data_IF_564898868825
#
_entry.id   IF_564898868825
#
_cell.length_a   1.000
_cell.length_b   1.000
_cell.length_c   1.000
_cell.angle_alpha   90.00
_cell.angle_beta   90.00
_cell.angle_gamma   90.00
#
_symmetry.space_group_name_H-M   'P 1'
#
loop_
_entity.id
_entity.type
_entity.pdbx_description
1 polymer ?
#
# COMPACT_ATOMS: atom_id res chain seq x y z
N UNK A 1 22.77 -7.38 36.67
CA UNK A 1 21.65 -8.15 37.04
C UNK A 1 21.54 -9.30 35.72
N UNK A 2 20.52 -10.36 35.82
CA UNK A 2 20.35 -11.16 34.86
C UNK A 2 18.47 -11.00 34.45
N UNK A 3 18.32 -10.52 33.35
CA UNK A 3 17.49 -10.87 32.52
C UNK A 3 17.17 -12.15 31.78
N UNK A 4 16.36 -12.69 32.54
CA UNK A 4 16.05 -14.62 31.67
C UNK A 4 15.02 -14.26 30.55
N UNK A 5 14.60 -13.86 29.65
CA UNK A 5 14.02 -13.77 28.53
C UNK A 5 13.06 -15.43 28.45
N UNK A 6 13.68 -16.74 28.93
CA UNK A 6 13.42 -17.89 28.50
C UNK A 6 12.01 -17.97 29.74
N UNK A 7 12.12 -16.94 30.81
CA UNK A 7 11.04 -17.40 31.87
C UNK A 7 9.99 -16.44 31.45
N UNK A 8 10.42 -15.50 31.01
CA UNK A 8 8.99 -14.35 30.19
C UNK A 8 8.40 -14.67 29.17
N UNK A 9 9.45 -15.49 28.08
CA UNK A 9 8.39 -16.51 26.54
C UNK A 9 7.92 -17.34 27.41
N UNK A 10 7.96 -17.90 28.21
CA UNK A 10 6.92 -19.08 29.07
C UNK A 10 5.74 -17.97 29.60
N UNK A 11 5.62 -17.30 29.96
CA UNK A 11 5.15 -16.48 30.87
C UNK A 11 4.20 -15.70 29.95
N UNK A 12 4.65 -14.88 28.87
CA UNK A 12 3.77 -14.65 27.84
C UNK A 12 3.15 -15.74 26.86
N UNK A 13 3.57 -16.53 26.86
CA UNK A 13 2.69 -17.77 25.86
C UNK A 13 1.62 -18.24 26.85
N UNK A 14 1.74 -18.25 28.50
CA UNK A 14 0.69 -18.73 29.58
C UNK A 14 -0.41 -17.49 29.16
N UNK A 15 0.35 -16.16 29.52
CA UNK A 15 -0.84 -14.87 29.42
C UNK A 15 -1.53 -15.06 27.92
N UNK A 16 -1.20 -14.96 26.54
CA UNK A 16 -2.07 -15.56 25.28
C UNK A 16 -3.01 -16.37 25.67
N UNK A 17 -2.78 -18.00 26.16
CA UNK A 17 -3.40 -18.94 26.24
C UNK A 17 -4.78 -18.56 27.22
N UNK A 18 -4.43 -17.40 27.93
CA UNK A 18 -5.46 -17.00 29.26
C UNK A 18 -6.17 -15.93 28.33
N UNK A 19 -5.71 -15.21 27.89
CA UNK A 19 -6.08 -14.01 27.14
C UNK A 19 -7.21 -14.66 25.75
N UNK A 20 -6.86 -15.54 25.39
CA UNK A 20 -7.68 -17.03 24.49
C UNK A 20 -9.24 -17.07 25.04
N UNK A 21 -8.74 -17.94 26.21
CA UNK A 21 -9.75 -18.73 26.84
C UNK A 21 -10.33 -17.47 27.23
N UNK A 22 -10.26 -16.65 27.98
CA UNK A 22 -11.09 -15.88 28.39
C UNK A 22 -11.94 -15.14 27.83
N UNK A 23 -11.75 -15.07 26.00
CA UNK A 23 -12.68 -13.61 25.15
C UNK A 23 -13.75 -14.30 25.10
N UNK A 24 -14.19 -15.46 25.21
CA UNK A 24 -15.94 -16.26 25.00
C UNK A 24 -16.62 -15.79 25.77
N UNK A 25 -16.14 -14.73 26.85
CA UNK A 25 -16.60 -15.04 28.18
C UNK A 25 -17.13 -13.35 28.22
N UNK A 26 -16.40 -12.41 27.41
CA UNK A 26 -15.95 -11.06 27.58
C UNK A 26 -16.33 -9.97 26.62
N UNK A 27 -16.30 -8.86 27.12
CA UNK A 27 -16.71 -7.72 26.05
C UNK A 27 -14.91 -7.72 25.36
N UNK A 28 -15.01 -7.39 24.70
CA UNK A 28 -13.73 -7.03 23.15
C UNK A 28 -13.18 -5.55 24.09
N UNK A 29 -12.63 -5.71 25.26
CA UNK A 29 -11.64 -4.38 25.73
C UNK A 29 -10.41 -4.28 24.51
N UNK A 30 -10.81 -4.09 23.11
CA UNK A 30 -9.63 -3.27 22.01
C UNK A 30 -10.39 -3.02 21.28
N UNK A 31 -9.94 -2.08 20.58
CA UNK A 31 -10.58 -1.48 19.05
C UNK A 31 -11.49 -2.24 18.48
N UNK A 32 -13.03 -1.42 18.24
CA UNK A 32 -14.01 -2.02 17.15
C UNK A 32 -15.29 -2.87 18.07
N UNK A 33 -15.78 -3.77 17.73
CA UNK A 33 -17.31 -4.44 18.41
C UNK A 33 -16.63 -5.36 18.73
N UNK A 34 -17.12 -6.00 19.72
CA UNK A 34 -17.61 -7.06 20.61
C UNK A 34 -17.64 -8.45 19.92
N UNK A 35 -18.61 -7.86 18.89
CA UNK A 35 -19.34 -9.10 17.89
C UNK A 35 -18.32 -9.02 16.57
N UNK A 36 -17.66 -8.62 16.03
CA UNK A 36 -17.11 -8.58 14.94
C UNK A 36 -15.84 -9.64 15.02
N UNK A 37 -15.16 -9.65 14.09
CA UNK A 37 -14.28 -10.93 13.59
C UNK A 37 -12.81 -10.12 14.11
N UNK A 38 -11.66 -10.76 14.72
CA UNK A 38 -10.65 -10.05 15.21
C UNK A 38 -10.09 -9.76 13.73
N UNK A 39 -9.38 -8.89 13.30
CA UNK A 39 -8.55 -8.44 12.40
C UNK A 39 -7.39 -8.40 12.63
N UNK A 40 -6.70 -8.57 13.92
CA UNK A 40 -5.44 -7.62 14.11
C UNK A 40 -5.57 -8.20 15.66
N UNK A 41 -4.07 -9.35 15.78
CA UNK A 41 -3.68 -9.54 17.57
C UNK A 41 -2.19 -8.55 17.46
N UNK A 42 -2.48 -7.59 18.48
CA UNK A 42 -1.43 -6.59 18.81
C UNK A 42 -1.11 -7.19 20.16
N UNK A 43 0.69 -7.37 20.15
CA UNK A 43 1.32 -7.29 21.34
C UNK A 43 2.04 -6.46 21.58
N UNK A 44 1.39 -5.40 22.67
CA UNK A 44 2.16 -3.89 22.80
C UNK A 44 3.01 -4.50 24.16
N UNK A 45 4.30 -3.58 23.91
CA UNK A 45 4.97 -3.88 25.19
C UNK A 45 5.55 -1.91 25.44
N UNK A 46 6.41 -2.05 26.52
CA UNK A 46 7.37 -0.91 26.83
C UNK A 46 8.28 -1.30 28.10
N UNK A 47 9.25 -1.29 28.19
CA UNK A 47 10.51 -2.13 28.89
C UNK A 47 11.29 -1.11 29.92
N UNK A 48 11.27 0.36 29.14
CA UNK A 48 11.83 1.00 30.02
C UNK A 48 11.52 2.12 31.17
N UNK A 49 9.84 2.82 31.57
CA UNK A 49 9.36 3.45 32.61
C UNK A 49 8.89 2.51 33.23
N UNK A 50 7.44 1.56 32.89
CA UNK A 50 7.07 0.47 34.00
C UNK A 50 7.11 -0.94 33.64
N UNK A 51 7.55 -1.32 32.42
CA UNK A 51 7.99 -3.37 32.21
C UNK A 51 6.57 -3.42 31.96
N UNK A 52 5.86 -3.63 31.20
CA UNK A 52 4.73 -4.37 30.91
C UNK A 52 4.48 -4.75 29.45
N UNK A 53 3.15 -5.18 29.15
CA UNK A 53 3.12 -6.01 27.91
C UNK A 53 0.93 -6.04 27.90
N UNK A 54 0.91 -5.94 26.62
CA UNK A 54 -0.97 -5.90 26.75
C UNK A 54 -1.32 -6.76 25.19
N UNK A 55 -1.74 -7.26 25.22
CA UNK A 55 -2.36 -8.38 24.44
C UNK A 55 -3.53 -7.80 24.16
N UNK A 56 -4.19 -7.57 22.38
CA UNK A 56 -4.84 -6.91 22.03
C UNK A 56 -5.68 -7.21 21.11
N UNK A 57 -7.41 -7.57 21.13
CA UNK A 57 -7.76 -7.74 19.63
C UNK A 57 -8.44 -6.49 19.42
N UNK A 58 -8.20 -6.24 17.80
CA UNK A 58 -8.57 -5.45 17.37
C UNK A 58 -9.77 -6.10 16.54
N UNK A 59 -11.09 -5.21 16.02
CA UNK A 59 -11.86 -6.12 15.23
C UNK A 59 -12.62 -4.71 14.67
N UNK A 60 -11.95 -3.93 14.13
CA UNK A 60 -12.24 -2.68 13.33
C UNK A 60 -11.94 -3.18 12.18
N UNK A 61 -13.31 -3.29 10.52
CA UNK A 61 -12.88 -3.50 9.52
C UNK A 61 -11.36 -3.28 9.10
N UNK A 62 -10.47 -2.25 9.30
CA UNK A 62 -9.59 -1.84 8.17
C UNK A 62 -8.41 -1.92 9.51
N UNK A 63 -8.50 -2.70 10.26
CA UNK A 63 -7.00 -2.64 11.39
C UNK A 63 -5.89 -2.65 10.75
N UNK A 64 -4.98 -1.95 11.10
CA UNK A 64 -3.99 -1.57 10.51
C UNK A 64 -2.85 -1.13 11.83
N UNK A 65 -1.64 -1.13 11.77
CA UNK A 65 -0.38 -0.70 12.62
C UNK A 65 -0.96 0.95 12.94
N UNK A 66 -1.77 1.42 13.62
CA UNK A 66 -1.85 2.94 13.32
C UNK A 66 -1.92 3.63 14.73
N UNK A 67 -1.86 2.38 15.73
CA UNK A 67 -0.91 2.87 17.29
C UNK A 67 -2.40 2.83 18.10
N UNK A 68 -3.84 2.71 17.25
CA UNK A 68 -4.84 2.74 18.07
C UNK A 68 -4.95 1.93 19.59
N UNK A 69 -4.34 1.00 19.54
CA UNK A 69 -4.27 0.07 20.78
C UNK A 69 -3.90 0.46 21.59
N UNK A 70 -2.56 1.75 21.91
CA UNK A 70 -2.46 2.53 22.52
C UNK A 70 -3.29 2.96 24.11
N UNK A 71 -4.68 3.13 23.61
CA UNK A 71 -5.55 3.69 24.04
C UNK A 71 -6.29 2.12 25.02
N UNK A 72 -6.01 1.16 24.97
CA UNK A 72 -6.58 -0.16 25.64
C UNK A 72 -5.41 -1.01 26.30
N UNK A 73 -3.84 -0.11 26.62
CA UNK A 73 -3.18 -0.65 27.46
C UNK A 73 -3.57 -1.10 28.69
N UNK A 74 -4.52 -0.46 29.69
CA UNK A 74 -4.47 -0.55 31.26
C UNK A 74 -5.22 -1.87 31.20
N UNK A 75 -6.53 -2.08 30.61
CA UNK A 75 -7.14 -3.08 30.76
C UNK A 75 -6.63 -4.18 30.63
N UNK A 76 -5.64 -4.07 29.61
CA UNK A 76 -4.54 -5.58 28.65
C UNK A 76 -4.11 -5.90 29.45
N UNK A 77 -3.21 -5.21 30.35
CA UNK A 77 -1.62 -4.78 30.91
C UNK A 77 -1.16 -6.01 31.76
N UNK A 78 -0.19 -6.16 31.34
CA UNK A 78 0.71 -7.75 32.43
C UNK A 78 2.02 -6.78 32.91
N UNK A 79 2.46 -7.04 34.42
CA UNK A 79 3.53 -6.07 34.86
C UNK A 79 4.55 -7.07 34.43
N UNK A 80 5.58 -6.85 34.41
CA UNK A 80 7.29 -7.38 33.85
C UNK A 80 8.26 -6.43 34.54
N UNK A 81 8.03 -6.12 35.62
CA UNK A 81 8.85 -4.99 36.86
C UNK A 81 10.55 -5.30 36.16
N UNK A 82 11.13 -6.63 35.79
CA UNK A 82 12.41 -6.85 36.06
C UNK A 82 12.85 -6.51 34.53
N UNK A 83 12.29 -6.13 33.30
CA UNK A 83 12.81 -5.49 32.65
C UNK A 83 12.72 -3.85 32.72
N UNK A 84 11.72 -3.59 33.46
CA UNK A 84 12.35 -2.04 33.84
C UNK A 84 13.56 -1.87 34.86
N UNK A 85 13.64 -2.35 35.48
CA UNK A 85 14.76 -3.20 36.69
C UNK A 85 15.81 -3.12 35.81
N UNK A 86 15.63 -3.86 35.22
CA UNK A 86 17.10 -4.33 34.15
C UNK A 86 17.65 -3.23 33.01
N UNK A 87 16.56 -2.31 32.58
CA UNK A 87 17.09 -1.12 31.62
C UNK A 87 17.33 0.00 32.82
N UNK A 88 16.72 0.55 33.68
CA UNK A 88 17.32 0.98 35.03
C UNK A 88 18.90 1.21 34.94
N UNK A 89 18.98 -0.50 35.41
CA UNK A 89 20.38 -0.85 36.08
C UNK A 89 21.05 -0.35 35.12
N UNK A 90 21.01 -0.87 33.50
CA UNK A 90 21.92 -0.46 32.35
C UNK A 90 21.92 1.41 32.01
N UNK A 91 21.05 1.73 31.95
CA UNK A 91 21.06 3.50 31.88
C UNK A 91 21.76 4.20 32.48
N UNK A 92 20.75 3.92 34.33
CA UNK A 92 21.24 5.12 35.51
C UNK A 92 22.10 4.39 36.03
N UNK A 93 22.75 3.30 35.92
CA UNK A 93 23.85 2.84 36.78
C UNK A 93 25.09 2.31 36.39
N UNK A 94 24.71 2.50 34.69
CA UNK A 94 25.88 1.81 34.33
C UNK A 94 26.30 0.40 34.34
N UNK A 95 25.00 -0.24 34.77
CA UNK A 95 25.41 -2.13 35.21
C UNK A 95 25.09 -2.99 34.25
N UNK A 96 26.13 -3.93 34.14
CA UNK A 96 26.13 -4.53 32.27
C UNK A 96 24.79 -6.32 32.83
N UNK A 97 24.28 -5.95 31.95
CA UNK A 97 22.81 -6.87 32.16
C UNK A 97 23.38 -8.26 31.76
N UNK A 98 23.41 -9.31 32.08
CA UNK A 98 23.69 -10.84 31.71
C UNK A 98 21.74 -10.90 31.09
N UNK A 99 21.84 -10.63 29.99
CA UNK A 99 20.48 -11.58 29.03
C UNK A 99 20.43 -12.77 28.77
N UNK A 100 19.82 -13.33 28.74
CA UNK A 100 19.13 -15.10 28.72
C UNK A 100 18.60 -14.90 27.66
N UNK A 101 18.60 -14.88 26.40
CA UNK A 101 17.76 -15.28 25.43
C UNK A 101 16.88 -16.91 25.21
N UNK A 102 15.89 -17.04 24.22
CA UNK A 102 14.63 -18.07 24.53
C UNK A 102 15.84 -19.34 24.34
N UNK A 103 16.42 -19.09 23.12
CA UNK A 103 17.49 -20.59 23.28
C UNK A 103 18.12 -20.88 23.89
N UNK A 104 18.82 -20.18 24.85
CA UNK A 104 19.26 -20.16 25.70
C UNK A 104 21.08 -18.89 26.23
N UNK A 105 20.94 -18.82 24.56
CA UNK A 105 22.50 -18.07 24.34
C UNK A 105 22.09 -16.85 25.70
N UNK A 106 23.92 -16.77 26.03
CA UNK A 106 23.96 -15.46 27.05
C UNK A 106 24.45 -14.11 26.29
N UNK A 107 23.84 -13.70 26.06
CA UNK A 107 24.37 -11.97 25.86
C UNK A 107 24.94 -10.84 27.17
N UNK A 108 25.70 -9.62 26.65
CA UNK A 108 25.78 -9.07 27.89
C UNK A 108 25.57 -7.88 27.17
N UNK A 109 24.77 -7.28 27.63
CA UNK A 109 24.78 -5.48 27.70
C UNK A 109 24.91 -5.21 28.71
N UNK A 110 25.77 -3.89 28.05
CA UNK A 110 26.86 -2.76 28.80
C UNK A 110 26.92 -1.76 28.21
N UNK A 111 28.30 -0.79 28.56
CA UNK A 111 28.50 0.37 27.69
C UNK A 111 28.19 0.67 26.43
N UNK A 112 27.33 1.34 25.44
CA UNK A 112 27.13 1.57 24.15
C UNK A 112 26.02 0.64 23.71
N UNK A 113 24.97 -0.09 24.40
CA UNK A 113 23.99 -0.40 23.97
C UNK A 113 22.92 0.25 24.14
N UNK A 114 22.58 -0.03 22.95
CA UNK A 114 21.20 1.26 22.95
C UNK A 114 19.86 0.54 23.58
N UNK A 115 19.01 1.44 22.99
CA UNK A 115 17.96 1.27 23.41
C UNK A 115 16.69 0.37 22.53
N UNK A 116 17.33 0.43 21.23
CA UNK A 116 16.81 -0.33 20.28
C UNK A 116 17.03 -1.53 20.55
N UNK A 117 17.99 -1.85 20.97
CA UNK A 117 18.65 -3.28 21.20
C UNK A 117 18.53 -4.48 22.43
N UNK A 118 18.24 -3.30 22.91
CA UNK A 118 17.27 -3.81 24.37
C UNK A 118 15.74 -4.12 23.94
N UNK A 119 15.06 -3.28 22.99
CA UNK A 119 13.79 -2.89 22.44
C UNK A 119 13.51 -4.56 21.95
N UNK A 120 14.53 -4.54 20.82
CA UNK A 120 14.36 -5.79 19.90
C UNK A 120 15.14 -7.21 20.40
N UNK A 121 15.79 -7.02 21.55
CA UNK A 121 15.90 -8.45 22.25
C UNK A 121 14.32 -8.94 22.92
N UNK A 122 13.76 -8.44 23.78
CA UNK A 122 12.67 -7.99 24.27
C UNK A 122 11.65 -8.46 23.38
N UNK A 123 10.80 -7.34 22.01
CA UNK A 123 10.36 -7.89 20.90
C UNK A 123 10.56 -9.16 20.04
N UNK A 124 11.74 -9.31 19.99
CA UNK A 124 11.68 -11.06 19.22
C UNK A 124 11.12 -11.77 20.18
N UNK A 125 11.91 -11.73 21.60
CA UNK A 125 10.81 -13.16 22.22
C UNK A 125 9.44 -12.64 22.60
N UNK A 126 9.07 -11.69 22.27
CA UNK A 126 7.64 -11.80 22.25
C UNK A 126 7.23 -12.55 20.84
N UNK A 127 7.34 -11.43 19.88
CA UNK A 127 7.25 -12.47 18.46
C UNK A 127 6.93 -13.62 18.18
N UNK A 128 8.28 -14.28 18.24
CA UNK A 128 8.34 -15.75 18.61
C UNK A 128 7.47 -16.77 19.46
N UNK A 129 7.23 -16.09 20.71
CA UNK A 129 6.07 -16.70 21.80
C UNK A 129 4.59 -16.55 21.02
N UNK A 130 4.43 -15.16 20.58
CA UNK A 130 3.19 -15.30 19.36
C UNK A 130 3.24 -16.21 18.52
N UNK A 131 4.16 -15.87 17.19
CA UNK A 131 4.00 -17.39 16.60
C UNK A 131 4.22 -18.64 16.89
N UNK A 132 4.69 -19.14 17.75
CA UNK A 132 4.59 -20.43 18.83
C UNK A 132 3.24 -20.68 19.48
N UNK A 133 2.39 -19.59 19.75
CA UNK A 133 0.95 -19.56 19.81
C UNK A 133 0.41 -20.12 18.82
N UNK A 134 0.38 -19.35 18.09
CA UNK A 134 -0.54 -19.17 16.74
C UNK A 134 -0.05 -20.63 15.97
N UNK A 135 1.32 -21.11 15.87
CA UNK A 135 1.50 -22.36 15.00
C UNK A 135 1.05 -23.67 16.06
N UNK A 136 0.83 -23.88 17.48
CA UNK A 136 0.21 -24.71 18.19
C UNK A 136 -1.36 -24.41 18.14
N UNK A 137 -2.00 -23.75 17.81
CA UNK A 137 -3.54 -23.82 17.33
C UNK A 137 -4.12 -22.65 18.49
N UNK A 138 -3.59 -22.17 19.40
CA UNK A 138 -4.43 -21.31 20.45
C UNK A 138 -4.93 -20.51 19.92
N UNK A 139 -5.45 -19.56 18.63
CA UNK A 139 -6.27 -19.16 18.05
C UNK A 139 -7.17 -19.54 17.56
N UNK A 140 -7.21 -21.44 17.68
CA UNK A 140 -8.39 -21.58 16.78
C UNK A 140 -9.09 -21.62 17.24
N UNK A 141 -9.86 -21.07 18.70
CA UNK A 141 -11.32 -20.77 19.14
C UNK A 141 -11.96 -19.17 19.22
N UNK A 142 -10.77 -18.39 18.51
CA UNK A 142 -11.05 -16.97 17.89
C UNK A 142 -12.26 -16.78 17.03
N UNK A 143 -12.97 -16.09 16.75
CA UNK A 143 -13.47 -15.21 15.54
C UNK A 143 -12.54 -14.30 15.11
N UNK A 144 -11.92 -14.86 14.06
CA UNK A 144 -10.27 -14.47 13.30
C UNK A 144 -11.03 -14.19 12.46
N UNK A 145 -10.85 -12.99 11.18
CA UNK A 145 -10.93 -12.76 10.15
C UNK A 145 -9.74 -13.72 9.25
N UNK A 146 -10.21 -13.84 7.85
CA UNK A 146 -9.50 -14.49 7.22
C UNK A 146 -8.19 -14.07 6.79
N UNK A 147 -7.72 -12.95 7.47
CA UNK A 147 -7.01 -12.47 6.79
C UNK A 147 -6.08 -11.35 8.13
N UNK A 148 -6.51 -12.12 9.26
CA UNK A 148 -6.26 -11.60 10.77
C UNK A 148 -4.54 -11.72 10.64
N UNK A 149 -4.48 -9.90 10.82
CA UNK A 149 -2.65 -9.97 11.64
C UNK A 149 -1.83 -10.54 12.68
N UNK A 150 -1.24 -10.10 12.73
CA UNK A 150 -0.11 -10.39 14.20
C UNK A 150 0.83 -9.62 14.18
N UNK A 151 0.84 -8.37 15.33
CA UNK A 151 1.53 -7.51 15.84
C UNK A 151 2.42 -7.63 16.57
N UNK A 152 3.37 -7.42 16.64
CA UNK A 152 4.52 -7.35 18.13
C UNK A 152 4.95 -5.40 18.06
N UNK A 153 4.46 -4.53 18.72
CA UNK A 153 5.16 -3.30 18.87
C UNK A 153 5.51 -2.61 20.19
N UNK A 154 6.82 -2.25 20.51
CA UNK A 154 7.05 -1.21 21.59
C UNK A 154 6.49 0.08 22.15
N UNK A 155 6.09 0.55 22.72
CA UNK A 155 5.34 1.61 22.65
C UNK A 155 5.67 3.24 22.79
N UNK A 156 7.15 3.14 22.61
CA UNK A 156 7.83 4.30 21.52
C UNK A 156 8.34 4.47 20.72
N UNK A 157 7.98 2.79 19.87
CA UNK A 157 8.64 2.85 18.39
C UNK A 157 9.70 2.32 18.62
N UNK A 158 10.43 1.83 19.40
CA UNK A 158 11.82 1.10 19.24
C UNK A 158 11.87 -0.44 18.68
N UNK A 159 11.05 -0.74 18.35
CA UNK A 159 10.63 -2.06 18.11
C UNK A 159 9.22 -2.47 17.19
N UNK A 160 9.39 -2.94 15.82
CA UNK A 160 7.94 -3.22 15.29
C UNK A 160 8.66 -4.34 14.74
N UNK A 161 6.68 -5.08 14.48
CA UNK A 161 6.91 -6.10 13.87
C UNK A 161 5.39 -6.76 13.56
N UNK A 162 4.82 -6.99 12.19
CA UNK A 162 3.82 -7.86 12.03
C UNK A 162 3.95 -8.84 10.92
N UNK A 163 3.21 -9.69 11.22
CA UNK A 163 3.01 -11.04 10.31
C UNK A 163 2.49 -11.01 9.06
N UNK A 164 1.84 -9.77 8.53
CA UNK A 164 1.59 -9.17 7.76
C UNK A 164 2.77 -8.39 6.92
N UNK A 165 2.98 -8.19 5.77
CA UNK A 165 4.22 -7.70 5.34
C UNK A 165 3.84 -6.30 5.01
N UNK A 166 3.87 -5.42 6.50
CA UNK A 166 3.66 -4.59 6.59
C UNK A 166 4.65 -3.51 6.56
N UNK A 167 6.20 -3.61 6.09
CA UNK A 167 7.42 -3.58 6.15
C UNK A 167 6.90 -3.25 4.55
N UNK A 168 5.84 -2.35 3.67
CA UNK A 168 6.08 -2.00 2.65
C UNK A 168 7.51 -1.64 2.28
N UNK A 169 7.80 -1.61 0.68
CA UNK A 169 8.93 -2.20 0.34
C UNK A 169 10.36 -1.30 0.73
N UNK A 170 11.07 -2.05 1.46
CA UNK A 170 12.47 -1.26 2.16
C UNK A 170 12.91 -0.23 0.84
N UNK A 171 12.76 -0.65 0.16
CA UNK A 171 13.85 -0.39 -1.42
C UNK A 171 12.84 -0.31 -2.38
N UNK A 172 13.53 0.56 -3.38
CA UNK A 172 12.89 0.67 -4.98
C UNK A 172 12.63 -0.65 -5.11
N UNK A 173 14.00 -1.48 -5.40
CA UNK A 173 13.82 -2.67 -5.76
C UNK A 173 13.12 -3.31 -5.12
N UNK A 174 12.61 -3.74 -3.73
CA UNK A 174 11.66 -4.80 -3.51
C UNK A 174 10.23 -3.86 -3.68
N UNK A 175 10.16 -2.65 -4.18
CA UNK A 175 8.86 -2.25 -4.62
C UNK A 175 8.51 -2.75 -6.14
N UNK A 176 9.49 -2.90 -7.32
CA UNK A 176 9.10 -3.65 -8.10
C UNK A 176 9.12 -5.25 -7.58
N UNK A 177 9.94 -5.35 -7.36
CA UNK A 177 9.80 -7.00 -6.76
C UNK A 177 8.16 -7.48 -6.18
N UNK A 178 7.69 -6.62 -5.40
CA UNK A 178 6.15 -6.48 -5.17
C UNK A 178 5.23 -6.37 -6.18
N UNK A 179 5.72 -5.17 -6.90
CA UNK A 179 4.90 -5.19 -8.19
C UNK A 179 4.83 -6.25 -9.09
N UNK A 180 5.68 -6.73 -9.50
CA UNK A 180 5.86 -7.93 -10.33
C UNK A 180 5.12 -9.02 -9.76
N UNK A 181 5.56 -9.44 -8.34
CA UNK A 181 5.03 -10.70 -7.73
C UNK A 181 4.80 -12.19 -8.62
N UNK A 182 3.90 -12.51 -8.73
CA UNK A 182 3.89 -13.76 -10.01
C UNK A 182 3.62 -13.53 -11.01
N UNK A 183 3.89 -12.37 -11.67
CA UNK A 183 3.07 -11.90 -12.91
C UNK A 183 3.83 -13.10 -14.00
N UNK A 184 4.96 -12.94 -14.32
CA UNK A 184 6.42 -13.62 -14.90
C UNK A 184 5.35 -15.39 -15.12
N UNK A 185 4.44 -15.72 -14.33
CA UNK A 185 3.71 -17.25 -14.75
C UNK A 185 2.46 -17.19 -15.46
N UNK A 186 2.26 -16.23 -15.37
CA UNK A 186 0.92 -15.52 -16.03
C UNK A 186 1.21 -15.87 -17.23
N UNK A 187 -0.33 -16.07 -18.09
CA UNK A 187 -0.33 -16.09 -19.46
C UNK A 187 0.12 -14.99 -19.96
N UNK A 188 0.10 -13.94 -21.18
CA UNK A 188 0.23 -13.01 -21.78
C UNK A 188 -1.05 -12.33 -21.80
N UNK A 189 -1.84 -12.63 -21.72
CA UNK A 189 -3.45 -11.84 -21.11
C UNK A 189 -3.44 -11.39 -19.79
N UNK A 190 -3.20 -12.64 -18.96
CA UNK A 190 -2.88 -12.63 -17.49
C UNK A 190 -2.18 -11.37 -17.32
N UNK A 191 -0.81 -11.31 -17.79
CA UNK A 191 0.29 -10.24 -17.48
C UNK A 191 -0.36 -9.13 -17.76
N UNK A 192 -0.95 -8.39 -19.17
CA UNK A 192 -1.42 -7.43 -19.22
C UNK A 192 -2.57 -6.91 -18.46
N UNK A 193 -3.82 -8.66 -17.99
CA UNK A 193 -4.40 -8.03 -16.74
C UNK A 193 -3.74 -7.30 -15.35
N UNK A 194 -2.74 -8.05 -15.04
CA UNK A 194 -2.18 -7.65 -13.55
C UNK A 194 -1.71 -6.05 -13.86
N UNK A 195 -1.06 -5.66 -14.99
CA UNK A 195 -0.27 -4.51 -15.11
C UNK A 195 -1.40 -3.58 -15.13
N UNK A 196 -2.62 -4.20 -15.82
CA UNK A 196 -3.68 -3.08 -16.16
C UNK A 196 -4.20 -3.02 -14.68
N UNK A 197 -4.24 -3.41 -13.71
CA UNK A 197 -4.71 -3.70 -12.52
C UNK A 197 -3.99 -3.18 -11.54
N UNK A 198 -2.72 -3.06 -11.81
CA UNK A 198 -1.77 -2.00 -11.11
C UNK A 198 -1.47 -0.21 -11.83
N UNK A 199 -1.88 -0.03 -12.91
CA UNK A 199 -2.44 0.88 -13.31
C UNK A 199 -3.64 1.55 -12.24
N UNK A 200 -4.46 0.74 -12.34
CA UNK A 200 -6.00 1.29 -11.36
C UNK A 200 -5.61 1.54 -10.11
N UNK A 201 -4.89 0.91 -9.39
CA UNK A 201 -4.73 1.12 -8.20
C UNK A 201 -3.93 2.61 -7.58
N UNK A 202 -3.21 2.63 -9.00
CA UNK A 202 -2.12 4.03 -8.98
C UNK A 202 -3.41 5.24 -9.45
N UNK A 203 -4.58 5.18 -10.57
CA UNK A 203 -5.23 6.08 -10.38
C UNK A 203 -5.83 6.51 -9.34
N UNK A 204 -6.80 5.27 -8.65
CA UNK A 204 -7.59 4.94 -7.58
C UNK A 204 -6.58 5.76 -5.87
N UNK A 205 -5.29 6.34 -6.76
CA UNK A 205 -4.90 6.49 -5.44
C UNK A 205 -4.16 6.05 -4.09
N UNK A 206 -5.10 4.37 -4.37
CA UNK A 206 -4.03 3.08 -3.09
C UNK A 206 -2.71 3.33 -3.18
N UNK A 207 -1.51 3.66 -4.21
CA UNK A 207 -0.36 3.46 -4.57
C UNK A 207 0.06 5.16 -4.11
N UNK A 208 -0.63 6.17 -3.53
CA UNK A 208 -0.12 7.43 -3.33
C UNK A 208 0.35 7.55 -2.07
N UNK A 209 0.24 6.59 -1.10
CA UNK A 209 1.14 6.69 0.21
C UNK A 209 2.60 6.22 0.09
N UNK A 210 2.83 5.52 -0.41
CA UNK A 210 3.93 5.16 -1.15
C UNK A 210 5.11 6.14 -1.89
N UNK A 211 5.91 6.23 -1.40
CA UNK A 211 6.93 7.69 -2.30
C UNK A 211 7.38 6.91 -3.31
N UNK A 212 7.06 5.44 -3.72
CA UNK A 212 7.20 5.27 -5.27
C UNK A 212 6.62 5.36 -5.99
N UNK A 213 5.28 5.62 -5.80
CA UNK A 213 3.95 5.83 -6.95
C UNK A 213 4.38 6.22 -8.25
N UNK A 214 5.58 7.26 -8.25
CA UNK A 214 6.10 7.59 -9.42
C UNK A 214 6.75 6.27 -10.45
N UNK A 215 7.50 5.00 -9.36
CA UNK A 215 8.28 3.97 -9.99
C UNK A 215 7.18 3.14 -10.87
N UNK A 216 5.73 3.16 -9.94
CA UNK A 216 5.20 1.92 -10.22
C UNK A 216 4.69 2.26 -11.75
N UNK A 217 4.05 3.77 -11.93
CA UNK A 217 3.71 4.07 -13.45
C UNK A 217 4.66 4.03 -14.75
N UNK A 218 5.98 4.16 -14.55
CA UNK A 218 6.80 4.24 -15.27
C UNK A 218 7.22 2.70 -15.39
N UNK A 219 7.85 2.12 -14.85
CA UNK A 219 7.40 0.40 -14.18
C UNK A 219 6.67 -0.38 -14.85
N UNK A 220 5.24 -0.12 -14.76
CA UNK A 220 4.19 -0.70 -15.36
C UNK A 220 3.88 -0.38 -17.05
N UNK A 221 4.29 1.05 -17.31
CA UNK A 221 4.37 1.18 -18.65
C UNK A 221 5.68 0.19 -19.31
N UNK A 222 6.88 -0.01 -18.91
CA UNK A 222 7.58 -0.14 -19.37
C UNK A 222 7.47 -1.98 -19.81
N UNK A 223 6.87 -2.81 -18.39
CA UNK A 223 6.14 -4.13 -18.79
C UNK A 223 4.79 -4.09 -19.67
N UNK A 224 3.98 -3.18 -20.14
CA UNK A 224 3.06 -3.19 -20.93
C UNK A 224 3.74 -2.90 -22.45
N UNK A 225 4.72 -2.13 -22.48
CA UNK A 225 5.07 -1.97 -23.88
C UNK A 225 5.93 -3.15 -24.22
N UNK A 226 6.52 -3.94 -23.58
CA UNK A 226 7.45 -5.13 -23.59
C UNK A 226 6.12 -6.37 -24.32
N UNK A 227 5.20 -5.65 -23.24
CA UNK A 227 3.77 -6.85 -24.18
C UNK A 227 3.09 -6.52 -25.60
N UNK A 228 3.42 -5.52 -25.80
CA UNK A 228 3.22 -5.29 -27.19
C UNK A 228 1.89 -5.34 -27.86
N UNK A 229 1.21 -5.29 -28.69
CA UNK A 229 0.18 -4.58 -29.42
C UNK A 229 -1.02 -4.95 -28.67
N UNK A 230 -0.94 -6.44 -28.04
CA UNK A 230 -1.76 -7.35 -26.83
C UNK A 230 -2.45 -6.39 -25.88
N UNK A 231 -1.38 -5.72 -25.46
CA UNK A 231 -1.66 -4.32 -24.31
C UNK A 231 -2.43 -3.05 -24.70
N UNK A 232 -2.85 -2.66 -26.21
CA UNK A 232 -2.94 -1.65 -26.48
C UNK A 232 -4.72 -1.72 -25.87
N UNK A 233 -5.45 -2.63 -26.55
CA UNK A 233 -6.89 -2.37 -25.81
C UNK A 233 -7.49 -2.16 -24.54
N UNK A 234 -6.45 -3.35 -23.90
CA UNK A 234 -6.56 -3.00 -22.59
C UNK A 234 -6.26 -1.88 -21.57
N UNK A 235 -4.83 -0.93 -22.48
CA UNK A 235 -4.48 -0.23 -21.59
C UNK A 235 -5.53 1.33 -22.21
N UNK A 236 -6.52 1.08 -23.53
CA UNK A 236 -7.28 2.09 -23.44
C UNK A 236 -8.66 2.50 -22.77
N UNK A 237 -8.78 0.52 -22.66
CA UNK A 237 -10.06 0.38 -21.75
C UNK A 237 -9.92 1.30 -20.26
N UNK A 238 -8.55 1.16 -20.08
CA UNK A 238 -8.48 1.79 -18.78
C UNK A 238 -8.37 3.05 -18.62
N UNK A 239 -7.90 3.39 -19.85
CA UNK A 239 -7.82 5.11 -19.82
C UNK A 239 -8.85 5.91 -20.33
N UNK A 240 -10.05 5.31 -20.94
CA UNK A 240 -11.20 5.45 -21.16
C UNK A 240 -12.51 5.12 -19.71
N UNK A 241 -11.94 4.52 -18.39
CA UNK A 241 -12.78 4.54 -17.33
C UNK A 241 -12.47 6.16 -16.54
N UNK A 242 -11.32 6.42 -16.74
CA UNK A 242 -10.92 7.40 -16.16
C UNK A 242 -11.23 8.65 -17.00
N UNK A 243 -11.41 9.12 -18.31
CA UNK A 243 -11.51 9.86 -19.20
C UNK A 243 -12.69 11.04 -18.66
N UNK A 244 -13.22 10.64 -17.72
CA UNK A 244 -14.09 11.93 -17.40
C UNK A 244 -14.13 12.32 -15.79
N UNK A 245 -12.49 11.96 -15.41
CA UNK A 245 -12.30 12.65 -14.38
C UNK A 245 -11.32 13.78 -14.90
N UNK A 246 -11.31 14.85 -13.46
CA UNK A 246 -10.43 16.01 -13.38
C UNK A 246 -9.18 15.39 -13.30
N UNK A 247 -7.98 16.32 -14.02
CA UNK A 247 -6.37 15.66 -13.96
C UNK A 247 -6.06 16.39 -12.67
N UNK A 248 -6.38 17.30 -12.29
CA UNK A 248 -6.22 18.64 -11.25
C UNK A 248 -7.11 18.76 -10.12
N UNK A 249 -6.63 19.26 -8.99
CA UNK A 249 -7.50 19.74 -8.28
C UNK A 249 -7.23 21.30 -8.60
N UNK A 250 -8.74 21.78 -8.72
CA UNK A 250 -8.81 23.34 -9.45
C UNK A 250 -9.10 23.63 -10.51
N UNK A 251 -8.91 25.61 -10.93
CA UNK A 251 -8.65 25.55 -12.51
C UNK A 251 -8.09 26.37 -12.22
N UNK A 252 -6.82 27.11 -11.88
CA UNK A 252 -5.78 28.42 -12.22
C UNK A 252 -4.75 28.36 -12.02
N UNK A 253 -4.00 28.56 -13.17
CA UNK A 253 -2.24 28.72 -13.16
C UNK A 253 -1.77 29.35 -12.50
N UNK A 254 -2.23 30.21 -11.75
CA UNK A 254 -1.49 31.04 -10.17
C UNK A 254 -1.31 30.54 -9.50
N UNK A 255 -1.54 29.29 -9.24
CA UNK A 255 -1.61 28.53 -7.81
C UNK A 255 -1.21 26.69 -7.89
N UNK A 256 -0.38 26.61 -6.93
CA UNK A 256 0.01 25.26 -6.91
C UNK A 256 -1.02 23.96 -7.25
N UNK A 257 -0.63 23.41 -8.59
CA UNK A 257 -1.85 22.33 -9.58
C UNK A 257 -1.55 21.70 -8.47
N UNK A 258 -2.40 20.92 -7.93
CA UNK A 258 -2.46 19.65 -7.08
C UNK A 258 -2.71 18.50 -8.22
N UNK A 259 -2.12 17.50 -8.98
CA UNK A 259 -2.32 16.52 -9.65
C UNK A 259 -3.05 15.50 -8.92
N UNK A 260 -3.92 14.80 -9.79
CA UNK A 260 -4.80 13.85 -9.33
C UNK A 260 -4.25 12.63 -9.74
N UNK A 261 -4.52 11.33 -8.72
CA UNK A 261 -3.34 10.06 -8.75
C UNK A 261 -4.02 9.47 -10.42
N UNK A 262 -5.03 10.16 -10.82
CA UNK A 262 -5.47 9.34 -11.75
C UNK A 262 -4.27 9.88 -13.77
N UNK A 263 -3.69 11.07 -13.29
CA UNK A 263 -3.40 11.95 -14.44
C UNK A 263 -2.22 11.07 -14.76
N UNK A 264 -1.23 10.86 -13.79
CA UNK A 264 0.15 10.65 -14.54
C UNK A 264 -0.47 9.21 -15.25
N UNK A 265 -1.04 8.27 -14.63
CA UNK A 265 -0.81 6.70 -15.34
C UNK A 265 -2.16 7.20 -16.70
N UNK A 266 -3.02 7.84 -16.55
CA UNK A 266 -3.98 7.82 -17.99
C UNK A 266 -2.83 8.58 -19.05
N UNK A 267 -1.92 9.75 -18.62
CA UNK A 267 -0.92 10.19 -19.47
C UNK A 267 0.30 9.09 -20.20
N UNK A 268 0.97 8.60 -19.08
CA UNK A 268 1.72 7.49 -19.41
C UNK A 268 1.22 6.57 -20.62
N UNK A 269 -0.14 5.85 -20.29
CA UNK A 269 -0.65 5.07 -21.12
C UNK A 269 -1.14 5.22 -22.55
N UNK A 270 -1.34 6.78 -22.46
CA UNK A 270 -1.41 7.23 -23.96
C UNK A 270 -0.52 7.66 -24.54
N UNK A 271 0.50 7.74 -24.26
CA UNK A 271 2.11 7.82 -24.63
C UNK A 271 2.39 6.74 -25.04
N UNK A 272 2.33 5.21 -24.24
CA UNK A 272 2.58 3.78 -25.00
C UNK A 272 1.89 3.78 -25.90
N UNK A 273 0.46 4.28 -26.19
CA UNK A 273 -0.71 3.86 -27.32
C UNK A 273 0.05 4.90 -28.20
N UNK A 274 0.46 5.90 -28.22
CA UNK A 274 0.98 6.80 -29.39
C UNK A 274 2.09 6.24 -30.17
N UNK A 275 3.54 5.35 -29.20
CA UNK A 275 4.22 5.00 -29.49
C UNK A 275 4.06 3.60 -29.92
N UNK A 276 2.90 3.17 -30.03
CA UNK A 276 2.41 1.54 -30.91
C UNK A 276 1.85 2.06 -32.40
N UNK A 277 2.31 0.53 -32.75
CA UNK A 277 1.78 0.61 -34.18
C UNK A 277 0.66 0.19 -34.58
N UNK A 278 -0.62 -0.21 -33.45
CA UNK A 278 -1.69 -1.09 -33.54
C UNK A 278 -2.63 -0.15 -33.92
N UNK A 279 -2.98 0.26 -35.36
CA UNK A 279 -4.50 0.58 -35.75
C UNK A 279 -5.26 -0.56 -36.48
N UNK A 280 -6.23 -0.19 -35.05
CA UNK A 280 -7.43 -0.88 -35.42
C UNK A 280 -8.04 -0.69 -35.04
N UNK A 281 -10.12 -0.46 -36.01
CA UNK A 281 -10.67 -0.22 -35.68
C UNK A 281 -11.59 -0.04 -34.23
N UNK A 282 -11.09 -0.98 -33.14
CA UNK A 282 -11.42 -1.15 -32.01
C UNK A 282 -10.71 0.46 -31.05
N UNK A 283 -9.27 0.38 -31.23
CA UNK A 283 -8.47 1.20 -30.92
C UNK A 283 -8.99 2.82 -31.37
N UNK A 284 -8.92 3.04 -32.35
CA UNK A 284 -9.75 4.19 -33.03
C UNK A 284 -10.98 4.21 -32.17
N UNK A 285 -12.17 3.47 -32.34
CA UNK A 285 -13.06 3.55 -31.41
C UNK A 285 -13.03 4.44 -29.81
N UNK A 286 -12.53 3.48 -29.23
CA UNK A 286 -11.33 3.96 -27.93
C UNK A 286 -11.02 5.17 -27.76
N UNK A 287 -10.10 5.35 -28.60
CA UNK A 287 -9.37 6.86 -28.41
C UNK A 287 -10.45 7.89 -28.84
N UNK A 288 -11.38 7.90 -29.68
CA UNK A 288 -12.63 8.46 -29.70
C UNK A 288 -13.70 8.89 -28.61
N UNK A 289 -13.75 7.91 -27.94
CA UNK A 289 -14.76 7.57 -26.85
C UNK A 289 -13.89 8.11 -25.47
N UNK A 290 -12.72 8.47 -25.54
CA UNK A 290 -11.90 8.82 -24.53
C UNK A 290 -11.55 10.64 -24.18
N UNK A 291 -11.26 10.95 -26.28
CA UNK A 291 -11.86 12.41 -26.23
C UNK A 291 -13.18 12.78 -26.27
N UNK A 292 -14.00 11.94 -26.29
CA UNK A 292 -15.36 13.03 -26.19
C UNK A 292 -15.29 13.07 -24.28
N UNK A 293 -15.32 12.30 -23.92
CA UNK A 293 -15.42 11.82 -22.52
C UNK A 293 -14.72 13.11 -21.65
N UNK A 294 -13.22 13.34 -22.00
CA UNK A 294 -12.31 13.96 -21.27
C UNK A 294 -12.58 15.73 -22.11
N UNK A 295 -13.10 15.87 -23.66
CA UNK A 295 -13.53 17.00 -23.63
C UNK A 295 -14.87 17.70 -22.87
N UNK A 296 -15.78 16.40 -22.97
CA UNK A 296 -16.81 17.02 -22.00
C UNK A 296 -16.59 17.41 -20.69
N UNK A 297 -15.52 16.52 -19.84
CA UNK A 297 -15.31 16.55 -18.67
C UNK A 297 -14.38 17.99 -18.31
N UNK A 298 -14.11 18.66 -19.30
CA UNK A 298 -13.39 19.73 -20.00
C UNK A 298 -13.99 21.05 -19.92
N UNK A 299 -14.66 20.80 -20.46
CA UNK A 299 -15.94 22.10 -21.38
C UNK A 299 -15.90 23.30 -20.39
N UNK A 300 -16.37 22.99 -19.50
CA UNK A 300 -16.67 24.27 -18.59
C UNK A 300 -15.68 24.79 -17.40
N UNK A 301 -14.30 23.85 -17.27
CA UNK A 301 -12.44 24.12 -16.93
C UNK A 301 -11.88 25.67 -17.69
N UNK A 302 -11.36 26.46 -17.14
CA UNK A 302 -10.54 26.83 -17.59
C UNK A 302 -9.06 26.37 -17.65
N UNK A 303 -8.65 25.32 -16.93
CA UNK A 303 -7.46 24.10 -17.49
C UNK A 303 -8.12 23.32 -18.38
N UNK A 304 -7.76 22.98 -19.43
CA UNK A 304 -8.79 22.00 -19.99
C UNK A 304 -8.54 20.74 -20.22
N UNK A 305 -7.64 19.92 -19.77
CA UNK A 305 -6.80 18.84 -19.50
C UNK A 305 -5.94 19.06 -20.50
N UNK A 306 -4.88 17.91 -19.89
CA UNK A 306 -3.82 17.24 -20.93
C UNK A 306 -4.17 15.87 -21.87
N UNK A 307 -4.95 15.16 -20.97
CA UNK A 307 -5.57 14.18 -21.69
C UNK A 307 -6.09 14.22 -23.22
N UNK A 308 -7.26 14.94 -23.40
CA UNK A 308 -7.92 15.50 -24.67
C UNK A 308 -6.73 16.05 -25.49
N UNK A 309 -5.72 16.23 -25.03
CA UNK A 309 -4.43 16.61 -26.38
C UNK A 309 -3.72 15.47 -26.80
N UNK A 310 -3.24 14.48 -25.28
CA UNK A 310 -2.83 13.59 -25.94
C UNK A 310 -3.28 12.19 -26.44
N UNK A 311 -4.61 12.15 -26.28
CA UNK A 311 -5.73 11.23 -27.30
C UNK A 311 -5.76 11.70 -28.78
N UNK A 312 -6.02 13.02 -29.10
CA UNK A 312 -5.80 13.44 -30.61
C UNK A 312 -4.64 13.26 -31.08
N UNK A 313 -3.65 13.59 -29.75
CA UNK A 313 -1.81 13.24 -30.68
C UNK A 313 -1.72 11.18 -31.37
N UNK A 314 -2.55 10.05 -30.46
CA UNK A 314 -2.88 9.18 -30.53
C UNK A 314 -3.91 9.04 -32.05
N UNK A 315 -4.94 9.53 -32.13
CA UNK A 315 -5.33 9.72 -33.25
C UNK A 315 -4.62 10.18 -34.29
N UNK A 316 -4.10 11.28 -34.49
CA UNK A 316 -3.22 11.82 -35.79
C UNK A 316 -2.18 11.11 -35.96
N UNK A 317 -2.15 10.47 -35.16
CA UNK A 317 -0.25 9.55 -35.25
C UNK A 317 -0.58 7.82 -35.65
N UNK A 318 -1.53 7.54 -35.43
CA UNK A 318 -2.30 6.60 -35.63
C UNK A 318 -3.19 6.47 -36.88
N UNK A 319 -3.76 7.21 -37.24
CA UNK A 319 -5.15 7.01 -38.35
C UNK A 319 -4.64 8.62 -39.25
N UNK A 320 -4.64 8.43 -40.70
CA UNK A 320 -3.99 9.39 -41.86
C UNK A 320 -5.12 10.26 -41.79
N UNK A 321 -6.39 10.00 -41.51
CA UNK A 321 -7.75 11.42 -41.54
C UNK A 321 -8.17 12.28 -40.58
N UNK A 322 -7.28 12.18 -39.48
CA UNK A 322 -7.52 13.04 -38.71
C UNK A 322 -6.59 14.37 -38.71
N UNK A 323 -7.48 15.74 -38.42
CA UNK A 323 -6.89 16.66 -38.96
C UNK A 323 -5.67 16.73 -38.56
N UNK A 324 -4.20 18.01 -38.32
CA UNK A 324 -3.38 18.56 -37.52
C UNK A 324 -3.95 18.72 -36.40
N UNK A 325 -3.59 18.43 -35.22
CA UNK A 325 -3.82 18.69 -33.90
C UNK A 325 -2.79 20.78 -33.80
N UNK A 326 -4.24 21.90 -33.27
CA UNK A 326 -4.33 22.32 -32.14
C UNK A 326 -4.59 22.95 -31.39
N UNK A 327 -3.61 23.16 -31.00
CA UNK A 327 -3.32 23.43 -29.26
C UNK A 327 -3.37 24.92 -28.63
N UNK A 328 -3.91 25.40 -28.15
CA UNK A 328 -3.91 26.68 -27.04
C UNK A 328 -2.77 26.74 -26.23
N UNK A 329 -2.04 27.53 -26.28
CA UNK A 329 -0.37 27.65 -25.68
C UNK A 329 -0.30 27.79 -24.53
N UNK A 330 -1.91 28.81 -23.82
CA UNK A 330 -1.58 28.93 -22.79
C UNK A 330 -2.80 28.04 -21.58
N UNK A 331 -3.38 27.18 -22.27
CA UNK A 331 -4.27 26.35 -21.42
C UNK A 331 -4.68 24.93 -22.12
N UNK A 332 -3.85 24.26 -22.87
CA UNK A 332 -3.63 22.84 -23.23
C UNK A 332 -4.86 22.69 -24.31
N UNK A 333 -6.09 23.85 -24.17
CA UNK A 333 -7.02 23.59 -25.22
C UNK A 333 -7.02 23.11 -27.03
N UNK A 334 -7.58 22.00 -26.98
CA UNK A 334 -7.39 21.37 -28.37
C UNK A 334 -8.56 22.15 -29.20
N UNK A 335 -8.10 23.52 -30.07
CA UNK A 335 -8.84 24.19 -30.40
C UNK A 335 -9.77 23.84 -31.61
N UNK A 336 -9.35 22.59 -32.39
CA UNK A 336 -10.17 21.93 -33.32
C UNK A 336 -11.18 20.97 -32.62
N UNK A 337 -11.31 20.79 -31.64
CA UNK A 337 -11.75 19.69 -31.06
C UNK A 337 -13.19 18.64 -31.89
N UNK A 338 -13.73 20.03 -32.46
CA UNK A 338 -15.02 19.62 -33.57
C UNK A 338 -14.47 18.99 -34.34
N UNK A 339 -13.44 19.13 -34.88
CA UNK A 339 -12.89 18.71 -36.35
C UNK A 339 -12.57 16.92 -35.77
N UNK A 340 -12.00 16.74 -34.57
CA UNK A 340 -11.69 15.38 -34.13
C UNK A 340 -13.17 14.78 -34.08
N UNK A 341 -14.20 15.22 -32.84
CA UNK A 341 -15.58 14.62 -32.42
C UNK A 341 -16.77 14.56 -33.68
N UNK A 342 -16.60 15.46 -34.66
CA UNK A 342 -17.00 14.62 -36.05
C UNK A 342 -16.72 13.66 -36.63
N UNK A 343 -17.24 12.49 -36.93
CA UNK A 343 -16.75 11.46 -37.37
C UNK A 343 -16.31 11.66 -38.72
N UNK A 344 -15.22 11.13 -39.23
CA UNK A 344 -14.71 11.23 -40.53
C UNK A 344 -15.77 10.96 -41.41
N UNK A 345 -16.36 11.73 -42.10
CA UNK A 345 -17.45 11.30 -43.26
C UNK A 345 -16.98 10.29 -43.98
N UNK A 346 -17.25 9.13 -44.05
CA UNK A 346 -16.68 8.34 -44.97
C UNK A 346 -16.52 8.76 -46.36
N UNK A 347 -15.29 9.33 -46.88
CA UNK A 347 -15.72 9.43 -47.77
C UNK A 347 -15.03 8.27 -48.57
N UNK A 348 -15.94 8.19 -49.40
CA UNK A 348 -15.51 6.80 -50.34
C UNK A 348 -14.33 6.72 -50.38
N UNK A 349 -13.42 5.68 -50.16
CA UNK A 349 -12.65 4.68 -50.51
C UNK A 349 -13.15 4.84 -51.67
N UNK A 350 -12.79 5.37 -52.85
CA UNK A 350 -13.13 5.01 -54.53
C UNK A 350 -12.36 4.58 -54.88
N UNK A 351 -12.62 2.86 -55.63
CA UNK A 351 -11.60 2.38 -56.13
C UNK A 351 -10.53 2.82 -56.91
#
# INVERSE_FOLDING_TARGET
MQLDLRKAARLIRKQITQRVRDYPLYINEGPGRDEASIQQITIGYQFDQSGWLAIIFDTRPQAKNDGEWNSYIEPNAIEFDEWHRAFSDLVENGSPINLILPDGTKRKLGKGTTVEQVAESIGITIRDALLQARDNGVFAGLPLAPNCSYVVEEHEGYFGWSDQVEAGPQSEQAYLDHLEGDVATKSEAGQVEHWVKVLERIASGKENESKWSFLASDHTIEQLEALGDQAIVPVLKFVRKWADQPEWEGDRPKRKLIELPMQRPTIDALMLVRNSSCRTPEVEKLLCQILQKSVQANSDRKLWGIMPLWTARCLSKLFDHYPELKQNESTNELVNRDEYLSKPSKKSQGD
#
